data_IF_605378078126
#
_entry.id   IF_605378078126
#
_cell.length_a   1.000
_cell.length_b   1.000
_cell.length_c   1.000
_cell.angle_alpha   90.00
_cell.angle_beta   90.00
_cell.angle_gamma   90.00
#
_symmetry.space_group_name_H-M   'P 1'
#
loop_
_entity.id
_entity.type
_entity.pdbx_description
1 polymer ?
#
# COMPACT_ATOMS: atom_id res chain seq x y z
N UNK A 1 11.09 62.74 18.93
CA UNK A 1 12.18 61.58 19.69
C UNK A 1 11.45 60.20 19.75
N UNK A 2 10.50 60.21 20.68
CA UNK A 2 9.53 59.09 21.18
C UNK A 2 8.99 58.21 20.24
N UNK A 3 8.38 59.17 18.73
CA UNK A 3 7.50 58.25 17.75
C UNK A 3 8.67 57.75 16.73
N UNK A 4 9.97 58.00 16.69
CA UNK A 4 10.94 58.03 15.53
C UNK A 4 11.36 56.16 16.49
N UNK A 5 11.79 56.28 18.03
CA UNK A 5 12.20 55.48 18.70
C UNK A 5 11.29 53.67 19.05
N UNK A 6 9.80 54.60 18.34
CA UNK A 6 8.84 53.40 18.55
C UNK A 6 8.99 52.64 16.80
N UNK A 7 8.98 53.76 16.71
CA UNK A 7 8.99 52.96 14.57
C UNK A 7 10.17 51.71 14.44
N UNK A 8 11.53 52.40 15.12
CA UNK A 8 12.98 51.29 14.79
C UNK A 8 11.98 50.39 15.80
N UNK A 9 12.08 50.55 16.91
CA UNK A 9 11.68 49.01 17.23
C UNK A 9 10.80 47.83 16.91
N UNK A 10 9.73 48.24 15.87
CA UNK A 10 8.74 47.91 15.55
C UNK A 10 9.45 47.04 14.00
N UNK A 11 10.12 47.65 13.38
CA UNK A 11 10.88 47.19 12.08
C UNK A 11 12.03 46.11 12.35
N UNK A 12 12.87 46.48 13.12
CA UNK A 12 13.84 45.37 13.88
C UNK A 12 12.74 44.06 14.52
N UNK A 13 11.67 44.22 15.46
CA UNK A 13 11.09 43.17 15.58
C UNK A 13 10.07 42.26 14.38
N UNK A 14 9.76 42.81 13.22
CA UNK A 14 9.52 42.18 11.69
C UNK A 14 10.85 41.68 11.27
N UNK A 15 11.71 41.94 10.69
CA UNK A 15 13.00 41.49 10.37
C UNK A 15 13.49 40.03 10.81
N UNK A 16 13.54 40.53 12.03
CA UNK A 16 13.93 39.27 13.23
C UNK A 16 12.68 37.60 12.93
N UNK A 17 11.39 38.68 12.79
CA UNK A 17 10.43 37.24 12.51
C UNK A 17 10.48 36.73 11.75
N UNK A 18 10.78 37.21 10.53
CA UNK A 18 10.81 36.68 8.81
C UNK A 18 11.90 35.86 8.91
N UNK A 19 13.17 36.39 9.64
CA UNK A 19 14.55 35.74 9.56
C UNK A 19 14.31 34.03 10.15
N UNK A 20 13.32 34.15 11.79
CA UNK A 20 12.97 33.10 12.17
C UNK A 20 12.12 32.18 11.40
N UNK A 21 11.05 32.88 10.83
CA UNK A 21 10.16 31.96 9.99
C UNK A 21 10.76 31.21 8.43
N UNK A 22 11.97 31.55 8.45
CA UNK A 22 12.53 30.94 7.04
C UNK A 22 13.76 30.13 7.89
N UNK A 23 14.28 30.44 8.87
CA UNK A 23 14.91 29.49 9.52
C UNK A 23 14.09 28.06 10.03
N UNK A 24 12.70 28.30 10.26
CA UNK A 24 12.04 27.29 10.81
C UNK A 24 11.47 26.28 9.39
N UNK A 25 11.32 27.41 8.49
CA UNK A 25 11.07 26.88 6.73
C UNK A 25 12.41 25.63 6.39
N UNK A 26 13.74 26.35 7.22
CA UNK A 26 14.83 25.35 6.58
C UNK A 26 14.87 23.99 7.19
N UNK A 27 14.89 23.66 8.63
CA UNK A 27 14.98 23.01 9.27
C UNK A 27 13.63 22.04 8.98
N UNK A 28 12.41 22.28 8.73
CA UNK A 28 11.53 21.44 8.37
C UNK A 28 11.62 20.64 7.09
N UNK A 29 12.71 21.60 6.08
CA UNK A 29 13.10 20.61 4.85
C UNK A 29 14.88 20.13 4.96
N UNK A 30 15.11 20.35 6.05
CA UNK A 30 16.58 19.62 6.69
C UNK A 30 15.94 18.01 7.22
N UNK A 31 14.60 18.25 8.21
CA UNK A 31 14.13 17.08 8.68
C UNK A 31 13.18 16.62 7.66
N UNK A 32 12.19 16.65 7.08
CA UNK A 32 11.97 16.04 5.75
C UNK A 32 12.69 15.19 4.99
N UNK A 33 13.92 15.42 4.77
CA UNK A 33 15.42 15.25 4.05
C UNK A 33 15.26 14.10 4.49
N UNK A 34 15.85 14.32 5.88
CA UNK A 34 16.25 12.55 6.62
C UNK A 34 15.68 11.39 7.40
N UNK A 35 13.91 12.28 7.52
CA UNK A 35 13.06 11.33 7.27
C UNK A 35 13.05 10.38 5.96
N UNK A 36 12.83 10.97 4.41
CA UNK A 36 12.84 10.39 3.28
C UNK A 36 13.84 9.60 3.41
N UNK A 37 15.04 9.87 3.63
CA UNK A 37 16.55 9.03 3.43
C UNK A 37 16.72 7.74 4.29
N UNK A 38 15.72 8.05 5.24
CA UNK A 38 15.31 6.87 7.10
C UNK A 38 14.98 5.84 5.96
N UNK A 39 13.87 6.21 5.39
CA UNK A 39 12.48 5.53 5.16
C UNK A 39 13.05 4.80 3.78
N UNK A 40 14.08 5.82 3.15
CA UNK A 40 14.71 4.22 1.40
C UNK A 40 15.81 3.84 2.29
N UNK A 41 16.38 4.07 3.29
CA UNK A 41 17.27 2.84 3.64
C UNK A 41 16.48 1.75 4.28
N UNK A 42 15.14 2.24 4.76
CA UNK A 42 14.67 1.40 5.69
C UNK A 42 13.71 -0.08 4.49
N UNK A 43 13.12 0.99 3.77
CA UNK A 43 12.69 0.27 2.06
C UNK A 43 13.87 -0.90 1.59
N UNK A 44 15.11 -0.65 1.49
CA UNK A 44 16.29 -0.98 0.91
C UNK A 44 16.66 -2.21 1.92
N UNK A 45 16.48 -2.11 3.42
CA UNK A 45 16.46 -3.13 3.77
C UNK A 45 15.73 -4.41 3.36
N UNK A 46 14.20 -4.09 3.86
CA UNK A 46 13.20 -4.36 3.81
C UNK A 46 12.79 -5.48 2.45
N UNK A 47 13.64 -4.68 1.22
CA UNK A 47 13.20 -5.29 0.24
C UNK A 47 14.37 -6.76 0.13
N UNK A 48 15.82 -5.93 0.46
CA UNK A 48 17.17 -7.25 0.84
C UNK A 48 16.29 -8.00 1.36
N UNK A 49 15.79 -8.16 2.29
CA UNK A 49 15.53 -9.37 3.44
C UNK A 49 14.10 -9.71 2.37
N UNK A 50 13.36 -9.66 1.75
CA UNK A 50 12.25 -9.67 1.43
C UNK A 50 12.67 -10.68 -0.23
N UNK A 51 13.53 -10.28 -0.92
CA UNK A 51 14.22 -11.00 -2.00
C UNK A 51 15.23 -12.45 -1.51
N UNK A 52 15.92 -12.00 -0.51
CA UNK A 52 16.54 -13.55 0.71
C UNK A 52 15.70 -14.41 1.14
N UNK A 53 14.63 -13.97 1.48
CA UNK A 53 13.62 -14.87 1.81
C UNK A 53 12.88 -15.91 0.74
N UNK A 54 12.72 -15.22 -0.15
CA UNK A 54 12.25 -15.59 -1.54
C UNK A 54 13.31 -16.29 -2.33
N UNK A 55 14.37 -16.33 -2.45
CA UNK A 55 15.77 -16.96 -2.13
C UNK A 55 16.09 -18.34 -1.94
N UNK A 56 15.93 -18.09 -0.38
CA UNK A 56 15.74 -19.00 0.73
C UNK A 56 14.40 -19.70 0.37
N UNK A 57 13.06 -19.57 -0.22
CA UNK A 57 12.26 -20.50 -0.21
C UNK A 57 12.54 -21.05 -1.46
N UNK A 58 12.82 -20.54 -2.91
CA UNK A 58 13.14 -21.14 -4.14
C UNK A 58 14.10 -22.92 -4.20
N UNK A 59 15.06 -22.39 -3.40
CA UNK A 59 15.90 -23.61 -2.66
C UNK A 59 15.43 -24.93 -1.89
N UNK A 60 14.46 -24.53 -1.42
CA UNK A 60 13.86 -25.49 -0.17
C UNK A 60 12.62 -25.99 -1.28
N UNK A 61 12.02 -24.88 -1.72
CA UNK A 61 10.84 -26.05 -2.28
C UNK A 61 10.99 -26.60 -3.55
N UNK A 62 12.39 -25.79 -4.68
CA UNK A 62 12.89 -26.70 -5.83
C UNK A 62 12.54 -25.34 -6.94
N UNK A 63 13.49 -25.23 -7.63
CA UNK A 63 13.36 -24.02 -8.45
C UNK A 63 12.11 -24.29 -9.47
N UNK A 64 11.51 -25.22 -10.06
CA UNK A 64 9.88 -25.16 -10.33
C UNK A 64 8.92 -24.80 -10.07
N UNK A 65 9.39 -24.48 -8.21
CA UNK A 65 7.61 -24.21 -7.95
C UNK A 65 7.56 -22.73 -7.56
N UNK A 66 8.69 -22.27 -7.36
CA UNK A 66 8.48 -20.64 -7.85
C UNK A 66 9.67 -19.73 -9.23
N UNK A 67 8.64 -20.02 -9.54
CA UNK A 67 8.88 -19.24 -10.96
C UNK A 67 8.35 -18.39 -11.76
N UNK A 68 9.15 -17.63 -12.73
CA UNK A 68 8.32 -15.91 -13.13
C UNK A 68 7.04 -16.97 -14.35
N UNK A 69 7.36 -18.23 -14.64
CA UNK A 69 6.34 -18.86 -15.48
C UNK A 69 4.98 -19.74 -14.79
N UNK A 70 5.14 -19.60 -13.09
CA UNK A 70 4.08 -19.47 -12.59
C UNK A 70 2.82 -18.49 -12.27
N UNK A 71 3.68 -17.11 -12.91
CA UNK A 71 2.51 -16.08 -12.95
C UNK A 71 1.76 -16.17 -14.06
N UNK A 72 0.72 -16.52 -14.24
CA UNK A 72 -0.26 -16.62 -15.43
C UNK A 72 -0.18 -15.19 -16.05
N UNK A 73 -0.23 -15.41 -17.51
CA UNK A 73 -0.55 -13.87 -17.78
C UNK A 73 -1.65 -13.29 -17.81
N UNK A 74 -2.92 -14.28 -17.51
CA UNK A 74 -3.53 -14.04 -17.19
C UNK A 74 -4.32 -12.38 -16.62
N UNK A 75 -4.66 -11.46 -17.06
CA UNK A 75 -5.33 -10.52 -15.64
C UNK A 75 -5.93 -10.94 -14.42
N UNK A 76 -5.54 -10.86 -13.54
CA UNK A 76 -6.01 -11.10 -12.21
C UNK A 76 -5.84 -9.72 -11.77
N UNK A 77 -7.26 -9.10 -11.31
CA UNK A 77 -6.89 -8.18 -10.25
C UNK A 77 -6.14 -7.88 -9.26
N UNK A 78 -5.51 -6.87 -9.25
CA UNK A 78 -4.39 -6.64 -8.10
C UNK A 78 -4.87 -6.58 -6.51
N UNK A 79 -4.24 -7.85 -6.11
CA UNK A 79 -4.91 -7.32 -4.08
C UNK A 79 -4.44 -6.91 -3.11
N UNK A 80 -3.68 -5.95 -3.97
CA UNK A 80 -3.42 -4.10 -3.21
C UNK A 80 -3.43 -2.94 -4.41
N UNK A 81 -3.91 -2.42 -3.88
CA UNK A 81 -4.29 -1.20 -5.03
C UNK A 81 -3.81 -0.20 -4.61
N UNK A 82 -3.39 1.16 -4.76
CA UNK A 82 -3.35 2.28 -4.49
C UNK A 82 -4.48 3.65 -4.68
N UNK A 83 -4.70 4.13 -4.29
CA UNK A 83 -5.72 5.23 -4.08
C UNK A 83 -5.04 6.45 -3.88
N UNK A 84 -4.91 7.55 -4.75
CA UNK A 84 -4.06 8.62 -4.95
C UNK A 84 -5.36 10.07 -4.33
N UNK A 85 -4.91 10.57 -3.20
CA UNK A 85 -6.38 11.62 -3.19
C UNK A 85 -5.14 12.95 -3.09
N UNK A 86 -5.75 14.16 -3.62
CA UNK A 86 -5.38 15.28 -3.82
C UNK A 86 -5.52 16.19 -2.64
N UNK A 87 -4.46 16.45 -1.98
CA UNK A 87 -4.88 17.19 -0.43
C UNK A 87 -5.02 18.46 -0.65
N UNK A 88 -5.82 19.46 -0.18
CA UNK A 88 -6.47 20.74 -0.19
C UNK A 88 -5.89 21.26 1.18
N UNK A 89 -4.95 21.97 1.23
CA UNK A 89 -4.49 23.00 2.49
C UNK A 89 -5.61 23.84 2.69
N UNK A 90 -6.56 23.89 3.57
CA UNK A 90 -7.56 24.86 4.30
C UNK A 90 -6.90 26.45 4.49
N UNK A 91 -5.85 26.89 4.08
CA UNK A 91 -5.49 28.06 4.11
C UNK A 91 -5.86 28.82 2.57
N UNK A 92 -6.76 29.90 2.72
CA UNK A 92 -6.74 30.63 1.64
C UNK A 92 -5.74 31.43 0.57
N UNK A 93 -4.74 31.20 0.96
CA UNK A 93 -3.89 32.36 0.39
C UNK A 93 -2.13 31.81 -0.54
N UNK A 94 -2.37 30.31 -0.92
CA UNK A 94 -1.70 29.67 -1.65
C UNK A 94 -2.76 29.02 -2.96
N UNK A 95 -1.73 29.30 -3.72
CA UNK A 95 -1.60 28.92 -5.37
C UNK A 95 -2.40 27.66 -6.16
N UNK A 96 -3.13 27.22 -6.75
CA UNK A 96 -3.74 26.41 -6.72
C UNK A 96 -2.54 24.87 -7.37
N UNK A 97 -1.42 25.63 -7.83
CA UNK A 97 -0.71 24.74 -8.38
C UNK A 97 0.52 23.77 -6.72
N UNK A 98 -0.17 23.99 -5.88
CA UNK A 98 0.51 23.13 -5.00
C UNK A 98 -0.30 21.86 -4.25
N UNK A 99 -1.24 21.53 -5.24
CA UNK A 99 -2.02 20.68 -4.50
C UNK A 99 -1.04 19.29 -4.31
N UNK A 100 -0.88 18.75 -3.50
CA UNK A 100 -0.03 17.70 -2.57
C UNK A 100 -0.97 16.05 -3.11
N UNK A 101 -0.34 15.31 -4.04
CA UNK A 101 -1.19 14.15 -4.08
C UNK A 101 -0.72 13.29 -3.03
N UNK A 102 -1.32 12.88 -2.12
CA UNK A 102 -1.64 11.87 -0.85
C UNK A 102 -1.72 10.34 -1.35
N UNK A 103 -0.85 9.17 -1.12
CA UNK A 103 -0.96 8.01 -1.66
C UNK A 103 -1.40 7.54 -0.48
N UNK A 104 -2.90 6.46 -0.71
CA UNK A 104 -3.12 5.75 0.14
C UNK A 104 -2.93 3.94 -0.20
N UNK A 105 -2.55 3.06 0.13
CA UNK A 105 -2.41 1.57 0.01
C UNK A 105 -3.57 1.30 0.26
N UNK A 106 -4.73 0.60 -0.10
CA UNK A 106 -5.51 -0.35 0.00
C UNK A 106 -5.29 -2.28 -0.13
N UNK A 107 -4.85 -2.41 1.10
CA UNK A 107 -4.33 -4.30 0.86
C UNK A 107 -5.50 -4.90 0.89
N UNK A 108 -5.36 -5.66 -0.22
CA UNK A 108 -6.65 -7.18 0.23
C UNK A 108 -8.18 -6.87 -0.07
N UNK A 109 -8.05 -5.85 -1.18
CA UNK A 109 -9.33 -4.73 -1.38
C UNK A 109 -10.75 -5.52 -0.83
N UNK A 110 -10.77 -5.42 0.86
CA UNK A 110 -11.76 -5.54 0.93
C UNK A 110 -13.70 -4.82 0.11
N UNK A 111 -13.88 -6.02 -0.42
CA UNK A 111 -15.08 -5.56 -1.32
C UNK A 111 -16.11 -5.28 -0.18
N UNK A 112 -15.96 -4.14 0.08
CA UNK A 112 -17.56 -3.52 0.67
C UNK A 112 -17.93 -2.80 -0.30
N UNK A 113 -18.99 -3.39 -0.52
CA UNK A 113 -19.97 -2.79 -1.58
C UNK A 113 -20.72 -1.69 -0.99
N UNK A 114 -20.76 -0.34 -2.03
CA UNK A 114 -21.03 1.22 -1.49
C UNK A 114 -20.77 1.55 -2.80
N UNK A 115 -21.56 1.46 -3.82
CA UNK A 115 -22.01 2.73 -4.49
C UNK A 115 -22.97 1.83 -5.75
N UNK A 116 -24.17 0.91 -5.92
CA UNK A 116 -24.91 1.01 -7.47
C UNK A 116 -24.74 2.03 -8.36
N UNK A 117 -24.65 1.19 -9.95
CA UNK A 117 -25.70 1.68 -10.80
C UNK A 117 -24.85 0.89 -12.03
N UNK A 118 -26.27 0.52 -12.86
CA UNK A 118 -25.95 -0.78 -13.70
C UNK A 118 -25.55 -0.87 -15.01
N UNK A 119 -24.87 -2.08 -15.49
CA UNK A 119 -25.47 -2.26 -16.87
C UNK A 119 -24.93 -3.83 -17.09
N UNK A 120 -25.99 -4.34 -16.90
CA UNK A 120 -25.59 -5.75 -16.76
C UNK A 120 -27.07 -5.44 -18.45
N UNK A 121 -26.02 -6.01 -19.68
CA UNK A 121 -26.65 -6.70 -20.93
C UNK A 121 -26.23 -8.08 -21.25
N UNK A 122 -26.94 -8.91 -20.73
CA UNK A 122 -26.87 -10.52 -21.09
C UNK A 122 -26.83 -10.63 -22.16
N UNK A 123 -26.04 -12.20 -22.79
CA UNK A 123 -26.65 -12.93 -23.69
C UNK A 123 -25.36 -13.79 -23.94
N UNK A 124 -25.34 -15.41 -24.18
CA UNK A 124 -26.99 -16.26 -23.87
C UNK A 124 -25.59 -17.72 -23.94
N UNK A 125 -26.47 -18.30 -22.85
CA UNK A 125 -27.32 -19.33 -23.02
C UNK A 125 -26.66 -20.44 -24.41
N UNK A 126 -25.70 -21.37 -23.84
CA UNK A 126 -25.47 -23.03 -24.29
C UNK A 126 -25.20 -24.02 -23.31
N UNK A 127 -26.03 -24.58 -22.60
CA UNK A 127 -26.26 -25.91 -22.05
C UNK A 127 -26.17 -27.08 -22.74
N UNK A 128 -24.78 -27.82 -22.42
CA UNK A 128 -24.90 -29.08 -23.10
C UNK A 128 -24.17 -29.87 -21.91
N UNK A 129 -24.62 -30.36 -21.12
CA UNK A 129 -24.49 -31.58 -20.20
C UNK A 129 -23.73 -32.57 -21.02
N UNK A 130 -22.59 -33.08 -20.77
CA UNK A 130 -21.52 -34.46 -21.05
C UNK A 130 -21.15 -35.13 -19.71
N UNK A 131 -21.90 -35.46 -18.85
CA UNK A 131 -21.02 -37.19 -18.49
C UNK A 131 -19.97 -37.69 -19.16
N UNK A 132 -18.90 -37.76 -18.74
CA UNK A 132 -18.09 -38.75 -18.79
C UNK A 132 -17.42 -39.39 -17.56
N UNK A 133 -17.33 -40.46 -17.74
CA UNK A 133 -17.36 -41.41 -16.31
C UNK A 133 -16.08 -41.02 -15.57
N UNK A 134 -15.67 -41.88 -14.66
CA UNK A 134 -14.13 -41.49 -14.03
C UNK A 134 -13.12 -42.38 -14.77
N UNK A 135 -12.33 -42.57 -13.78
CA UNK A 135 -11.62 -43.36 -12.87
C UNK A 135 -11.11 -42.99 -11.69
N UNK A 136 -11.89 -43.36 -10.30
CA UNK A 136 -11.38 -43.18 -8.96
C UNK A 136 -9.73 -43.54 -8.61
N UNK A 137 -8.90 -42.84 -8.41
CA UNK A 137 -7.70 -43.37 -7.74
C UNK A 137 -8.34 -44.71 -6.35
N UNK A 138 -7.49 -45.51 -6.46
CA UNK A 138 -8.51 -46.43 -4.74
C UNK A 138 -7.53 -45.35 -3.61
N UNK A 139 -8.72 -45.10 -3.08
CA UNK A 139 -8.76 -45.11 -1.58
C UNK A 139 -9.14 -46.22 -0.51
N UNK A 140 -8.41 -46.81 0.07
CA UNK A 140 -8.41 -47.99 1.03
C UNK A 140 -9.08 -47.53 2.13
N UNK A 141 -10.11 -47.51 3.38
CA UNK A 141 -10.05 -47.26 4.26
C UNK A 141 -11.47 -46.79 4.35
N UNK A 142 -12.36 -47.60 5.01
CA UNK A 142 -13.76 -47.14 5.48
C UNK A 142 -14.33 -46.33 6.92
N UNK A 143 -14.89 -45.62 6.86
CA UNK A 143 -15.59 -45.11 8.69
C UNK A 143 -16.34 -44.24 7.56
N UNK A 144 -17.94 -44.55 7.67
CA UNK A 144 -19.23 -44.08 7.63
C UNK A 144 -19.54 -42.52 8.28
N UNK A 145 -19.82 -41.55 7.47
CA UNK A 145 -20.02 -40.18 8.12
C UNK A 145 -21.33 -39.97 7.04
N UNK A 146 -22.20 -40.02 8.01
CA UNK A 146 -23.89 -39.71 8.12
C UNK A 146 -23.94 -37.89 7.79
N UNK A 147 -24.99 -38.17 6.38
CA UNK A 147 -25.00 -36.65 6.16
C UNK A 147 -25.83 -35.74 6.59
N UNK A 148 -25.37 -35.05 7.81
CA UNK A 148 -26.19 -34.35 8.83
C UNK A 148 -25.01 -32.82 9.38
N UNK A 149 -24.55 -32.07 9.00
CA UNK A 149 -23.00 -31.43 8.77
C UNK A 149 -22.62 -30.69 7.79
N UNK A 150 -24.05 -30.41 6.87
CA UNK A 150 -24.13 -29.45 5.38
C UNK A 150 -25.00 -28.04 6.26
N UNK A 151 -25.46 -28.51 7.23
CA UNK A 151 -26.31 -26.72 7.20
C UNK A 151 -25.60 -25.81 8.65
N UNK A 152 -24.22 -25.97 9.45
CA UNK A 152 -23.78 -25.27 9.73
C UNK A 152 -22.67 -24.72 9.04
N UNK A 153 -22.27 -24.56 8.17
CA UNK A 153 -21.09 -23.66 7.24
C UNK A 153 -22.01 -22.35 6.80
N UNK A 154 -23.04 -22.28 6.87
CA UNK A 154 -23.36 -20.85 6.43
C UNK A 154 -23.71 -20.19 7.49
N UNK A 155 -23.59 -20.25 8.62
CA UNK A 155 -24.01 -19.69 9.88
C UNK A 155 -22.86 -19.14 10.53
N UNK A 156 -21.82 -19.06 9.79
CA UNK A 156 -20.13 -18.27 10.64
C UNK A 156 -20.18 -17.52 9.68
N UNK A 157 -20.71 -16.82 8.49
CA UNK A 157 -20.33 -15.45 8.09
C UNK A 157 -20.30 -14.23 8.20
N UNK A 158 -20.88 -14.15 9.82
CA UNK A 158 -21.27 -12.48 10.70
C UNK A 158 -20.41 -12.64 11.81
N UNK A 159 -18.94 -12.49 11.96
CA UNK A 159 -17.91 -12.05 12.44
C UNK A 159 -16.90 -12.22 12.13
N UNK A 160 -15.89 -12.56 10.82
CA UNK A 160 -14.78 -12.55 10.74
C UNK A 160 -13.89 -11.23 11.10
N UNK A 161 -13.35 -10.90 11.95
CA UNK A 161 -12.21 -9.80 12.35
C UNK A 161 -11.68 -9.77 11.02
N UNK A 162 -11.30 -8.17 10.57
CA UNK A 162 -10.32 -7.18 9.47
C UNK A 162 -9.01 -8.32 9.26
N UNK A 163 -8.25 -8.99 10.07
CA UNK A 163 -7.44 -9.59 10.53
C UNK A 163 -7.32 -11.28 9.67
N UNK A 164 -8.78 -11.88 10.18
CA UNK A 164 -9.14 -13.15 9.89
C UNK A 164 -8.73 -12.93 8.12
N UNK A 165 -9.77 -11.98 7.78
CA UNK A 165 -9.85 -11.76 5.68
C UNK A 165 -8.77 -11.16 5.32
N UNK A 166 -7.19 -10.88 6.02
CA UNK A 166 -6.07 -10.75 5.34
C UNK A 166 -5.46 -12.05 5.17
N UNK A 167 -5.27 -12.32 6.18
CA UNK A 167 -4.84 -14.00 6.71
C UNK A 167 -5.37 -15.22 5.55
N UNK A 168 -6.71 -14.83 5.40
CA UNK A 168 -7.08 -15.72 4.38
C UNK A 168 -6.71 -15.34 2.90
N UNK A 169 -6.95 -14.08 2.41
CA UNK A 169 -6.33 -13.73 1.08
C UNK A 169 -4.58 -13.80 0.80
N UNK A 170 -4.28 -13.64 1.87
CA UNK A 170 -2.76 -13.79 2.07
C UNK A 170 -2.43 -15.38 1.54
N UNK A 171 -3.10 -16.63 1.97
CA UNK A 171 -2.91 -17.86 1.79
C UNK A 171 -3.46 -18.12 0.39
N UNK A 172 -4.59 -17.75 0.03
CA UNK A 172 -4.91 -17.45 -0.78
C UNK A 172 -4.04 -17.45 -2.40
N UNK A 173 -3.45 -16.15 -2.37
CA UNK A 173 -2.57 -15.81 -3.14
C UNK A 173 -1.13 -16.66 -3.16
N UNK A 174 -1.36 -17.08 -1.95
CA UNK A 174 0.40 -18.42 -1.49
C UNK A 174 -0.19 -19.58 -2.27
N UNK A 175 -1.36 -19.99 -2.36
CA UNK A 175 -1.84 -21.83 -3.19
C UNK A 175 -1.55 -21.54 -4.38
N UNK A 176 -0.93 -20.62 -5.05
CA UNK A 176 -0.35 -20.68 -6.57
C UNK A 176 0.80 -21.62 -6.38
N UNK A 177 1.34 -21.67 -5.92
CA UNK A 177 2.75 -22.39 -5.32
C UNK A 177 2.55 -23.72 -4.80
N UNK A 178 1.29 -24.22 -4.66
CA UNK A 178 1.04 -25.56 -4.19
C UNK A 178 0.18 -25.60 -2.58
N UNK A 179 -0.27 -26.58 -2.34
CA UNK A 179 -0.53 -26.80 -1.32
C UNK A 179 0.01 -26.77 0.02
N UNK A 180 1.72 -26.98 0.25
CA UNK A 180 2.58 -26.99 1.16
C UNK A 180 3.72 -25.90 0.73
N UNK A 181 3.26 -24.46 1.16
CA UNK A 181 4.02 -23.26 0.77
C UNK A 181 5.19 -23.16 2.41
N UNK A 182 6.32 -22.90 1.65
CA UNK A 182 7.90 -22.81 2.49
C UNK A 182 7.56 -21.87 3.52
N UNK A 183 7.40 -21.73 5.16
CA UNK A 183 8.04 -20.63 5.90
C UNK A 183 8.50 -19.52 5.16
N UNK A 184 9.73 -19.74 4.63
CA UNK A 184 10.17 -18.89 3.76
C UNK A 184 9.65 -17.88 2.89
N UNK A 185 8.76 -18.60 2.48
CA UNK A 185 7.97 -18.13 1.11
C UNK A 185 6.83 -16.77 1.59
N UNK A 186 6.05 -17.36 2.85
CA UNK A 186 5.68 -16.80 3.58
C UNK A 186 6.21 -15.41 4.25
N UNK A 187 7.45 -15.83 4.96
CA UNK A 187 8.33 -14.39 5.52
C UNK A 187 8.19 -13.27 4.09
N UNK A 188 8.76 -13.90 2.83
CA UNK A 188 8.90 -13.45 1.70
C UNK A 188 7.46 -12.22 1.37
N UNK A 189 6.41 -12.63 1.30
CA UNK A 189 5.17 -12.37 0.97
C UNK A 189 5.04 -11.23 2.27
N UNK A 190 5.06 -11.14 3.67
CA UNK A 190 4.99 -10.25 4.41
C UNK A 190 6.23 -9.35 3.94
N UNK A 191 7.67 -9.48 4.05
CA UNK A 191 8.62 -8.55 3.79
C UNK A 191 8.19 -7.39 2.43
N UNK A 192 7.79 -8.23 1.09
CA UNK A 192 7.33 -7.17 0.20
C UNK A 192 5.76 -6.66 0.76
N UNK A 193 5.00 -6.78 1.27
CA UNK A 193 3.93 -6.21 1.47
C UNK A 193 4.38 -4.81 2.40
N UNK A 194 5.40 -5.27 3.51
CA UNK A 194 5.74 -4.27 4.34
C UNK A 194 6.68 -3.08 3.71
N UNK A 195 7.57 -3.65 2.63
CA UNK A 195 8.40 -2.62 1.44
C UNK A 195 7.28 -1.80 0.92
N UNK A 196 5.65 -2.60 0.17
CA UNK A 196 4.87 -1.18 -0.26
C UNK A 196 4.42 -0.63 0.68
N UNK A 197 4.33 -0.63 1.57
CA UNK A 197 3.65 0.14 2.87
C UNK A 197 4.83 1.22 2.71
N UNK A 198 5.95 0.61 3.25
CA UNK A 198 7.40 1.97 3.19
C UNK A 198 7.67 2.47 2.22
N UNK A 199 7.22 1.96 0.45
CA UNK A 199 7.16 2.68 -0.71
C UNK A 199 6.21 3.84 -0.51
N UNK A 200 5.07 3.26 -0.09
CA UNK A 200 4.01 4.43 -0.18
C UNK A 200 4.02 5.70 0.67
N UNK A 201 4.59 5.22 1.98
CA UNK A 201 5.50 6.46 3.01
C UNK A 201 6.31 7.28 2.47
N UNK A 202 7.41 6.54 1.40
CA UNK A 202 8.41 7.17 0.80
C UNK A 202 7.89 8.05 -0.31
N UNK A 203 6.91 7.90 -0.98
CA UNK A 203 6.26 8.41 -2.07
C UNK A 203 5.77 9.90 -1.44
N UNK A 204 4.66 9.52 -0.16
CA UNK A 204 4.39 10.84 0.53
C UNK A 204 4.96 11.63 0.96
N UNK A 205 6.20 11.24 1.57
CA UNK A 205 7.23 12.20 2.17
C UNK A 205 7.94 12.94 1.03
N UNK A 206 8.06 12.26 -0.21
CA UNK A 206 8.78 12.62 -1.30
C UNK A 206 7.85 13.79 -1.78
N UNK A 207 6.69 13.63 -1.54
CA UNK A 207 5.87 15.33 -2.07
C UNK A 207 5.69 15.98 -1.15
N UNK A 208 6.23 16.10 0.45
CA UNK A 208 6.12 17.13 1.19
C UNK A 208 7.79 17.26 1.38
N UNK A 209 8.61 16.87 0.72
CA UNK A 209 9.77 17.29 0.42
C UNK A 209 10.37 18.30 -0.33
N UNK A 210 9.42 17.97 -1.56
CA UNK A 210 9.43 18.59 -2.94
C UNK A 210 8.54 19.96 -2.54
N UNK A 211 7.47 20.14 -1.64
CA UNK A 211 6.40 21.50 -1.30
C UNK A 211 7.62 22.20 -0.11
N UNK A 212 7.83 21.64 0.88
CA UNK A 212 9.01 22.35 1.89
C UNK A 212 10.22 22.82 0.87
N UNK A 213 10.66 21.85 0.05
CA UNK A 213 11.64 22.93 -0.84
C UNK A 213 11.39 24.06 -1.66
N UNK A 214 10.00 23.93 -2.58
CA UNK A 214 9.14 25.09 -3.39
C UNK A 214 9.27 26.10 -2.04
N UNK A 215 8.92 25.74 -1.02
CA UNK A 215 8.58 26.82 -0.38
C UNK A 215 9.88 28.16 0.30
N UNK A 216 11.12 27.31 0.75
CA UNK A 216 12.34 27.54 0.99
C UNK A 216 12.39 28.44 -0.60
N UNK A 217 12.49 27.63 -1.60
CA UNK A 217 13.26 27.88 -2.86
C UNK A 217 12.35 29.57 -3.35
N UNK A 218 11.24 29.90 -2.74
CA UNK A 218 10.23 31.07 -3.02
C UNK A 218 11.07 32.23 -2.16
N UNK A 219 11.36 31.96 -0.58
CA UNK A 219 11.44 32.70 0.03
C UNK A 219 12.91 33.09 -0.22
N UNK A 220 14.11 32.31 -0.57
CA UNK A 220 15.55 32.65 -1.12
C UNK A 220 15.21 33.90 -2.53
N UNK A 221 14.31 33.56 -3.08
CA UNK A 221 14.06 34.24 -4.64
C UNK A 221 13.55 35.75 -4.09
N UNK A 222 12.54 35.85 -3.06
CA UNK A 222 11.85 37.05 -2.68
C UNK A 222 13.13 38.12 -1.95
N UNK A 223 13.57 37.23 -1.68
CA UNK A 223 15.38 37.89 -0.93
C UNK A 223 15.82 38.91 -1.83
N UNK A 224 15.99 38.47 -3.13
CA UNK A 224 16.98 38.92 -4.44
C UNK A 224 15.97 39.97 -4.87
N UNK A 225 15.07 40.47 -4.57
CA UNK A 225 14.42 41.53 -5.44
C UNK A 225 14.61 42.72 -4.55
#
# INVERSE_FOLDING_TARGET
>A
MEEEQKRSESSENGERKEEQEKEEKLLRLLDSTDDYLTLCDSLSSTLRQGWFELASARHSMGTSRVTSTLFDHKLHPAATTLRVARVHDESPSTDPMLEQPHFTLLKWASSHDEMSSPSAKQMDGDELDRKSNSPQLRRRGTTQVSEADKEQLASNMSSLSVDDQVEKERSKSLSVFGTLVSPKLRSAQVSFETALETLVKVANMRSLLLSTYAEVKNDVNSTKE
#
